data_IF_981962363519
#
_entry.id   IF_981962363519
#
_cell.length_a   1.000
_cell.length_b   1.000
_cell.length_c   1.000
_cell.angle_alpha   90.00
_cell.angle_beta   90.00
_cell.angle_gamma   90.00
#
_symmetry.space_group_name_H-M   'P 1'
#
loop_
_entity.id
_entity.type
_entity.pdbx_description
1 polymer ?
#
# COMPACT_ATOMS: atom_id res chain seq x y z
N UNK A 1 -1.38 6.42 -1.91
CA UNK A 1 -2.07 5.74 -2.94
C UNK A 1 -2.56 4.50 -2.45
N UNK A 2 -3.47 3.81 -2.68
CA UNK A 2 -3.67 2.54 -2.04
C UNK A 2 -4.56 1.82 -3.02
N UNK A 3 -3.83 0.44 -3.43
CA UNK A 3 -4.58 -0.23 -4.70
C UNK A 3 -4.98 -1.45 -4.17
N UNK A 4 -6.03 -1.92 -4.49
CA UNK A 4 -6.90 -3.38 -4.14
C UNK A 4 -6.91 -4.03 -5.39
N UNK A 5 -5.58 -5.20 -5.81
CA UNK A 5 -6.21 -5.93 -6.89
C UNK A 5 -7.54 -7.00 -6.89
N UNK A 6 -8.43 -7.21 -7.67
CA UNK A 6 -9.09 -8.15 -7.43
C UNK A 6 -9.07 -9.02 -8.65
N UNK A 7 -8.32 -10.10 -8.65
CA UNK A 7 -8.43 -11.27 -9.97
C UNK A 7 -9.90 -11.64 -10.05
N UNK A 8 -11.22 -12.09 -9.15
CA UNK A 8 -12.11 -12.64 -9.46
C UNK A 8 -13.76 -11.96 -9.66
N UNK A 9 -13.28 -10.52 -10.13
CA UNK A 9 -13.81 -9.43 -9.77
C UNK A 9 -15.52 -9.85 -11.17
N UNK A 10 -14.85 -11.12 -11.68
CA UNK A 10 -15.73 -11.49 -13.10
C UNK A 10 -17.07 -12.47 -12.46
N UNK A 11 -16.40 -13.18 -11.79
CA UNK A 11 -17.26 -14.30 -10.35
C UNK A 11 -17.93 -13.89 -9.71
N UNK A 12 -17.54 -13.30 -8.79
CA UNK A 12 -17.71 -12.75 -7.12
C UNK A 12 -17.82 -11.53 -7.46
N UNK A 13 -19.09 -10.34 -7.95
CA UNK A 13 -19.22 -9.36 -7.75
C UNK A 13 -20.16 -8.75 -6.38
N UNK A 14 -19.98 -9.79 -5.49
CA UNK A 14 -20.76 -9.06 -4.22
C UNK A 14 -19.12 -8.96 -3.51
N UNK A 15 -18.60 -9.87 -3.69
CA UNK A 15 -17.07 -9.57 -2.95
C UNK A 15 -16.51 -8.49 -3.35
N UNK A 16 -16.45 -8.14 -4.76
CA UNK A 16 -16.32 -7.05 -5.82
C UNK A 16 -16.67 -6.04 -4.66
N UNK A 17 -17.60 -5.53 -4.44
CA UNK A 17 -18.64 -4.55 -3.72
C UNK A 17 -18.13 -4.45 -2.45
N UNK A 18 -17.78 -5.79 -1.31
CA UNK A 18 -17.50 -5.49 -0.38
C UNK A 18 -16.18 -5.15 -0.20
N UNK A 19 -15.51 -5.24 -1.22
CA UNK A 19 -13.43 -4.72 -1.23
C UNK A 19 -13.95 -3.65 -1.84
N UNK A 20 -14.74 -2.68 -2.30
CA UNK A 20 -14.83 -1.62 -2.64
C UNK A 20 -15.11 -0.38 -1.06
N UNK A 21 -16.50 -0.99 -0.39
CA UNK A 21 -16.89 -0.32 0.94
C UNK A 21 -15.47 -0.90 1.92
N UNK A 22 -14.61 -1.95 1.92
CA UNK A 22 -14.02 -1.13 2.84
C UNK A 22 -13.25 -0.70 2.54
N UNK A 23 -12.47 -0.60 1.04
CA UNK A 23 -11.84 0.64 0.76
C UNK A 23 -11.98 1.82 1.12
N UNK A 24 -13.14 1.99 0.70
CA UNK A 24 -14.14 3.60 1.26
C UNK A 24 -13.74 3.43 3.29
N UNK A 25 -14.27 2.63 3.62
CA UNK A 25 -13.88 2.59 4.95
C UNK A 25 -12.30 3.25 5.26
N UNK A 26 -11.34 2.36 4.81
CA UNK A 26 -10.12 2.33 5.37
C UNK A 26 -9.47 3.97 4.76
N UNK A 27 -9.79 4.15 3.84
CA UNK A 27 -9.30 5.74 3.17
C UNK A 27 -10.60 7.00 3.74
N UNK A 28 -11.46 6.27 4.25
CA UNK A 28 -12.56 7.77 4.17
C UNK A 28 -12.87 8.54 3.25
N UNK A 29 -12.90 7.81 1.78
CA UNK A 29 -12.63 8.62 1.01
C UNK A 29 -13.32 7.65 -0.30
N UNK A 30 -14.36 8.16 -1.30
CA UNK A 30 -14.72 7.07 -2.36
C UNK A 30 -13.43 6.57 -3.04
N UNK A 31 -13.90 5.29 -3.25
CA UNK A 31 -12.25 4.66 -3.90
C UNK A 31 -13.14 5.10 -5.65
N UNK A 32 -12.30 4.77 -6.42
CA UNK A 32 -12.30 4.22 -7.73
C UNK A 32 -12.31 2.96 -8.41
N UNK A 33 -13.39 2.56 -9.20
CA UNK A 33 -13.13 1.32 -9.49
C UNK A 33 -12.15 1.57 -10.78
N UNK A 34 -10.88 0.60 -11.00
CA UNK A 34 -10.21 -0.28 -11.85
C UNK A 34 -10.74 -0.97 -13.12
N UNK A 35 -10.75 -0.44 -14.29
CA UNK A 35 -10.92 -1.38 -15.26
C UNK A 35 -10.00 -1.68 -16.32
N UNK A 36 -9.94 -3.03 -16.74
CA UNK A 36 -9.52 -3.46 -17.82
C UNK A 36 -9.12 -2.63 -18.82
N UNK A 37 -7.96 -2.51 -19.85
CA UNK A 37 -8.05 -1.67 -20.60
C UNK A 37 -7.84 -2.55 -22.19
N UNK A 38 -7.66 -3.79 -21.92
CA UNK A 38 -6.96 -5.13 -22.97
C UNK A 38 -7.74 -5.59 -22.49
N UNK A 39 -7.78 -6.68 -23.92
CA UNK A 39 -8.88 -7.88 -23.63
C UNK A 39 -7.03 -9.10 -23.11
N UNK A 40 -7.25 -9.69 -22.36
CA UNK A 40 -5.85 -10.61 -21.55
C UNK A 40 -6.68 -11.94 -21.60
N UNK A 41 -6.32 -13.04 -22.53
CA UNK A 41 -7.15 -14.12 -23.01
C UNK A 41 -6.25 -15.34 -21.64
N UNK A 42 -5.53 -15.14 -21.26
CA UNK A 42 -4.95 -15.79 -20.42
C UNK A 42 -5.50 -15.97 -19.07
N UNK A 43 -5.66 -14.15 -18.30
CA UNK A 43 -6.96 -14.23 -17.27
C UNK A 43 -8.19 -14.10 -17.59
N UNK A 44 -8.63 -14.61 -18.76
CA UNK A 44 -10.08 -14.70 -18.87
C UNK A 44 -10.76 -13.06 -18.80
N UNK A 45 -10.01 -12.27 -18.95
CA UNK A 45 -10.35 -10.85 -18.79
C UNK A 45 -10.76 -9.75 -19.87
N UNK A 46 -11.79 -9.31 -20.11
CA UNK A 46 -12.39 -8.22 -21.58
C UNK A 46 -11.77 -6.85 -21.09
N UNK A 47 -11.78 -6.34 -21.99
CA UNK A 47 -11.77 -4.56 -21.91
C UNK A 47 -13.28 -4.17 -20.92
N UNK A 48 -13.09 -3.18 -20.19
CA UNK A 48 -13.71 -2.64 -19.38
C UNK A 48 -14.68 -3.72 -17.77
N UNK A 49 -14.11 -4.92 -18.46
CA UNK A 49 -14.08 -5.41 -16.80
C UNK A 49 -13.62 -4.99 -15.57
N UNK A 50 -14.15 -4.54 -14.53
CA UNK A 50 -13.39 -4.52 -13.23
C UNK A 50 -12.16 -5.42 -12.65
N UNK A 51 -11.18 -4.93 -12.47
CA UNK A 51 -10.17 -5.89 -12.12
C UNK A 51 -9.48 -4.99 -10.73
N UNK A 52 -9.98 -4.08 -10.30
CA UNK A 52 -9.40 -3.64 -8.92
C UNK A 52 -10.12 -2.42 -8.37
N UNK A 53 -9.89 -1.44 -7.33
CA UNK A 53 -10.11 -0.32 -6.94
C UNK A 53 -8.71 0.30 -6.39
N UNK A 54 -8.65 2.02 -6.67
CA UNK A 54 -8.12 2.40 -6.19
C UNK A 54 -8.49 3.85 -5.37
N UNK A 55 -7.91 4.30 -4.81
CA UNK A 55 -8.01 5.55 -4.10
C UNK A 55 -6.51 6.25 -4.10
N UNK A 56 -6.53 7.74 -3.97
CA UNK A 56 -5.37 8.30 -3.77
C UNK A 56 -6.16 9.71 -2.46
N UNK A 57 -5.07 9.44 -1.88
CA UNK A 57 -5.55 10.81 -0.42
C UNK A 57 -4.26 11.53 -0.40
N UNK A 58 -4.96 12.93 -0.27
CA UNK A 58 -4.15 13.99 -0.07
C UNK A 58 -4.42 14.73 0.76
N UNK A 59 -3.42 15.92 0.99
CA UNK A 59 -3.73 16.80 2.48
C UNK A 59 -3.96 16.43 4.02
N UNK A 60 -4.66 16.84 4.24
CA UNK A 60 -4.79 16.21 5.83
C UNK A 60 -5.55 15.05 6.21
N UNK A 61 -6.18 14.65 5.44
CA UNK A 61 -6.48 13.24 5.16
C UNK A 61 -5.46 12.03 4.77
N UNK A 62 -4.14 12.60 4.32
CA UNK A 62 -3.26 11.87 3.89
C UNK A 62 -2.31 11.52 5.62
N UNK A 63 -2.03 12.46 5.69
CA UNK A 63 -1.50 13.01 7.47
C UNK A 63 -2.32 11.72 8.34
N UNK A 64 -3.69 12.04 9.00
CA UNK A 64 -4.06 11.04 9.40
C UNK A 64 -4.54 9.47 9.10
N UNK A 65 -4.42 9.59 7.59
CA UNK A 65 -4.46 8.17 7.41
C UNK A 65 -2.77 7.22 7.38
N UNK A 66 -1.80 8.32 7.40
CA UNK A 66 -0.59 7.82 7.42
C UNK A 66 -0.38 7.59 9.15
N UNK A 67 -1.00 8.44 9.94
CA UNK A 67 -0.71 8.07 11.37
C UNK A 67 -1.27 6.78 11.73
N UNK A 68 -2.91 6.76 11.49
CA UNK A 68 -3.58 5.17 11.74
C UNK A 68 -2.80 3.97 11.13
N UNK A 69 -2.19 4.11 10.02
CA UNK A 69 -1.34 3.02 9.32
C UNK A 69 -0.31 2.62 10.03
N UNK A 70 0.48 3.50 10.54
CA UNK A 70 1.76 3.47 11.35
C UNK A 70 1.75 3.39 12.56
N UNK A 71 0.67 4.02 13.45
CA UNK A 71 0.54 3.86 14.51
C UNK A 71 -0.53 2.61 15.32
N UNK A 72 -1.58 2.29 14.31
CA UNK A 72 -2.10 0.98 14.61
C UNK A 72 -2.68 -0.72 13.49
N UNK A 73 -2.20 0.47 11.97
CA UNK A 73 -1.93 -1.02 11.25
C UNK A 73 -0.69 -2.15 11.12
N UNK A 74 0.25 -1.45 11.35
CA UNK A 74 1.46 -2.08 11.10
C UNK A 74 1.60 -2.97 12.14
N UNK A 75 1.56 -2.49 13.05
CA UNK A 75 1.93 -3.30 14.42
C UNK A 75 0.96 -4.41 14.59
N UNK A 76 -0.51 -4.07 14.07
CA UNK A 76 -1.05 -5.50 13.78
C UNK A 76 -1.23 -6.49 13.16
N UNK A 77 -0.05 -5.92 12.19
CA UNK A 77 0.42 -7.10 11.00
C UNK A 77 1.16 -8.29 11.90
N UNK A 78 0.73 -9.19 11.27
CA UNK A 78 1.47 -10.37 11.69
C UNK A 78 3.48 -10.77 11.49
N UNK A 79 3.94 -10.98 12.33
CA UNK A 79 5.20 -10.86 11.89
C UNK A 79 6.08 -9.99 11.92
N UNK A 80 5.47 -8.96 12.14
CA UNK A 80 5.88 -7.46 11.40
C UNK A 80 7.25 -6.85 12.04
N UNK A 81 8.24 -7.37 11.16
CA UNK A 81 9.57 -7.03 11.74
C UNK A 81 10.18 -6.02 11.11
N UNK A 82 9.47 -4.74 10.56
CA UNK A 82 9.97 -3.67 10.13
C UNK A 82 9.95 -3.67 8.40
N UNK A 83 9.63 -2.74 7.53
CA UNK A 83 9.46 -2.09 6.40
C UNK A 83 11.12 -2.62 5.67
N UNK A 84 10.48 -3.06 4.19
CA UNK A 84 11.84 -3.27 3.90
C UNK A 84 12.60 -1.55 3.20
N UNK A 85 14.01 -1.38 3.30
CA UNK A 85 14.09 -0.30 3.00
C UNK A 85 14.60 -0.29 1.10
N UNK A 86 14.72 -1.59 0.99
CA UNK A 86 14.71 -1.80 -0.66
C UNK A 86 13.31 -1.51 -1.49
N UNK A 87 12.61 -0.97 -0.88
CA UNK A 87 10.78 -0.98 -1.57
C UNK A 87 11.09 0.32 -2.06
N UNK A 88 12.04 1.17 -2.00
CA UNK A 88 12.08 2.76 -2.79
C UNK A 88 12.04 2.17 -4.37
N UNK A 89 11.66 3.64 -5.14
CA UNK A 89 11.59 2.99 -6.51
C UNK A 89 12.75 4.27 -7.12
N UNK A 90 13.65 4.56 -6.91
CA UNK A 90 14.47 5.02 -6.97
C UNK A 90 14.32 6.69 -7.46
N UNK A 91 12.75 6.74 -7.00
CA UNK A 91 12.52 8.20 -7.28
C UNK A 91 11.73 9.13 -5.81
N UNK A 92 12.90 8.00 -4.95
CA UNK A 92 12.02 8.87 -3.43
C UNK A 92 10.75 8.75 -3.01
N UNK A 93 10.11 7.35 -4.00
CA UNK A 93 8.87 6.90 -3.60
C UNK A 93 8.89 5.47 -3.04
N UNK A 94 8.39 5.08 -1.95
CA UNK A 94 7.79 3.97 -1.33
C UNK A 94 6.53 2.86 -1.91
N UNK A 95 7.26 2.16 -2.02
CA UNK A 95 6.09 1.25 -2.14
C UNK A 95 6.34 -0.24 -1.23
N UNK A 96 4.98 -1.03 -0.79
CA UNK A 96 4.85 -1.95 0.38
C UNK A 96 3.06 -2.39 -0.19
N UNK A 97 3.26 -3.68 0.23
CA UNK A 97 2.21 -4.57 0.60
C UNK A 97 1.35 -4.65 1.74
N UNK A 98 0.19 -4.58 2.24
CA UNK A 98 -0.35 -5.45 3.34
C UNK A 98 -1.10 -6.85 3.02
N UNK A 99 -0.35 -7.61 3.12
CA UNK A 99 -1.41 -8.99 3.13
C UNK A 99 -2.87 -9.01 3.42
N UNK A 100 -3.01 -9.23 4.68
CA UNK A 100 -4.79 -8.61 5.47
C UNK A 100 -5.01 -7.10 5.64
N UNK A 101 -6.41 -7.02 5.00
CA UNK A 101 -6.71 -5.79 5.65
C UNK A 101 -7.52 -5.71 7.09
N UNK A 102 -7.80 -6.96 7.69
CA UNK A 102 -7.99 -6.79 9.15
C UNK A 102 -7.37 -6.41 10.15
N UNK A 103 -5.92 -5.87 9.95
CA UNK A 103 -4.79 -4.85 10.53
C UNK A 103 -5.91 -3.16 10.43
N UNK A 104 -6.80 -2.84 9.78
CA UNK A 104 -7.33 -1.67 9.45
C UNK A 104 -8.54 -1.69 11.20
N UNK A 105 -8.85 -1.21 11.69
CA UNK A 105 -9.59 -1.01 12.78
C UNK A 105 -11.30 -0.52 12.22
N UNK A 106 -11.56 -0.18 10.90
CA UNK A 106 -12.12 -0.19 10.27
C UNK A 106 -13.02 -1.00 10.09
N UNK A 107 -12.16 -2.18 9.41
CA UNK A 107 -13.15 -3.23 9.03
C UNK A 107 -13.67 -4.15 10.19
N UNK A 108 -15.00 -4.57 10.22
CA UNK A 108 -15.32 -5.84 10.86
C UNK A 108 -15.28 -7.09 10.21
N UNK A 109 -14.46 -7.59 11.07
CA UNK A 109 -14.25 -9.44 11.02
C UNK A 109 -15.35 -9.79 10.64
N UNK A 110 -16.46 -9.83 11.00
CA UNK A 110 -18.17 -10.57 10.67
C UNK A 110 -18.56 -9.83 9.18
N UNK A 111 -17.99 -8.96 8.89
CA UNK A 111 -18.11 -8.44 7.25
C UNK A 111 -17.79 -8.75 6.33
N UNK A 112 -16.56 -9.07 6.36
CA UNK A 112 -15.62 -9.63 5.07
C UNK A 112 -16.08 -11.36 4.83
N UNK A 113 -15.68 -11.01 3.74
CA UNK A 113 -15.85 -12.03 2.46
C UNK A 113 -14.93 -12.80 2.58
N UNK A 114 -13.61 -12.51 2.19
CA UNK A 114 -11.90 -13.36 2.21
C UNK A 114 -11.46 -12.42 2.75
N UNK A 115 -10.11 -12.51 2.98
CA UNK A 115 -9.06 -11.82 3.68
C UNK A 115 -8.21 -11.29 2.23
N UNK A 116 -8.13 -10.10 2.01
CA UNK A 116 -7.11 -9.33 0.89
C UNK A 116 -6.15 -8.59 0.97
N UNK A 117 -4.67 -8.78 0.29
CA UNK A 117 -4.01 -8.04 0.85
C UNK A 117 -4.20 -6.52 -0.10
N UNK A 118 -3.88 -5.26 0.10
CA UNK A 118 -3.88 -4.28 -0.43
C UNK A 118 -2.30 -3.72 -0.49
N UNK A 119 -1.98 -2.91 -2.11
CA UNK A 119 -0.63 -1.96 -2.30
C UNK A 119 -0.90 -0.38 -1.36
N UNK A 120 0.09 -0.11 -0.59
CA UNK A 120 0.05 1.26 -0.83
C UNK A 120 1.13 1.63 -1.35
N UNK A 121 1.50 2.74 -1.89
CA UNK A 121 2.72 3.51 -2.65
C UNK A 121 2.47 4.99 -1.74
N UNK A 122 3.38 5.30 -1.12
CA UNK A 122 3.63 6.80 -0.46
C UNK A 122 4.67 7.76 -1.54
N UNK A 123 3.97 8.60 -2.20
CA UNK A 123 4.46 9.47 -3.09
C UNK A 123 4.93 11.02 -2.54
N UNK A 124 6.12 11.26 -1.61
CA UNK A 124 7.17 11.96 -1.94
C UNK A 124 7.78 13.33 -2.77
N UNK A 125 7.81 14.37 -1.71
CA UNK A 125 8.48 15.19 -2.61
C UNK A 125 10.39 15.03 -2.95
N UNK A 126 10.87 14.07 -2.66
CA UNK A 126 12.19 13.92 -2.21
C UNK A 126 12.93 13.29 -3.68
N UNK A 127 13.73 14.19 -3.94
CA UNK A 127 14.43 13.38 -5.04
C UNK A 127 14.97 12.36 -5.11
N UNK A 128 15.56 11.66 -4.05
CA UNK A 128 16.17 10.53 -3.84
C UNK A 128 15.69 9.51 -2.68
N UNK A 129 15.77 8.50 -2.88
CA UNK A 129 15.62 7.60 -1.75
C UNK A 129 16.16 7.83 -0.64
N UNK A 130 17.09 8.23 -0.65
CA UNK A 130 17.93 8.60 0.90
C UNK A 130 16.95 9.70 1.29
N UNK A 131 16.90 10.55 0.86
CA UNK A 131 15.84 11.74 1.40
C UNK A 131 14.71 11.64 1.71
N UNK A 132 13.86 10.51 1.04
CA UNK A 132 13.12 9.76 1.29
C UNK A 132 12.77 8.88 2.82
N UNK A 133 13.94 7.90 2.63
CA UNK A 133 14.03 7.37 3.40
C UNK A 133 14.33 8.11 4.96
N UNK A 134 14.87 9.40 5.09
CA UNK A 134 15.24 9.78 6.51
C UNK A 134 13.72 10.75 6.23
N UNK A 135 13.16 11.15 5.53
CA UNK A 135 11.74 11.80 5.71
C UNK A 135 10.33 10.89 6.25
N UNK A 136 10.62 9.58 6.07
CA UNK A 136 9.74 8.91 6.59
C UNK A 136 10.56 8.51 8.06
N UNK A 137 11.33 7.73 8.21
CA UNK A 137 12.08 7.74 9.22
C UNK A 137 11.90 8.62 10.21
N UNK A 138 11.79 10.58 10.31
CA UNK A 138 11.57 11.35 10.69
C UNK A 138 9.71 11.51 11.27
N UNK A 139 9.46 11.22 10.45
CA UNK A 139 7.79 10.64 10.58
C UNK A 139 7.40 9.38 11.44
N UNK A 140 8.61 8.44 12.40
CA UNK A 140 8.35 7.51 12.54
C UNK A 140 7.83 6.05 12.10
N UNK A 141 8.08 6.04 10.69
CA UNK A 141 7.84 5.02 10.02
C UNK A 141 8.64 3.90 10.34
N UNK A 142 8.88 2.58 10.39
CA UNK A 142 8.81 1.52 11.01
C UNK A 142 10.19 0.98 9.78
N UNK A 143 10.63 1.73 9.27
CA UNK A 143 11.65 0.66 8.45
C UNK A 143 13.16 -0.20 9.07
N UNK A 144 13.44 -0.59 8.32
CA UNK A 144 14.44 -1.31 8.78
C UNK A 144 16.01 -0.50 8.46
N UNK A 145 16.80 -0.44 9.32
CA UNK A 145 17.94 0.23 9.10
C UNK A 145 18.53 -0.16 7.32
N UNK A 146 19.10 0.99 6.80
CA UNK A 146 20.12 0.48 6.37
C UNK A 146 21.26 0.43 6.56
N UNK A 147 22.00 -1.31 5.93
CA UNK A 147 23.37 -1.36 6.48
C UNK A 147 23.92 -0.51 6.03
N UNK A 148 24.35 0.11 6.66
CA UNK A 148 25.71 1.18 6.61
C UNK A 148 26.75 0.99 5.78
N UNK A 149 27.05 0.94 4.31
CA UNK A 149 28.34 0.45 3.72
C UNK A 149 29.27 0.96 4.55
N UNK A 150 30.11 0.44 4.97
CA UNK A 150 31.50 0.55 5.21
C UNK A 150 32.01 1.52 4.32
N UNK A 151 32.43 2.98 4.28
CA UNK A 151 33.18 3.46 3.33
C UNK A 151 34.52 2.87 3.36
N UNK A 152 35.11 1.99 2.63
CA UNK A 152 36.37 1.69 2.69
C UNK A 152 37.24 2.61 2.86
N UNK A 153 38.12 3.14 3.80
CA UNK A 153 39.11 4.22 3.66
C UNK A 153 39.84 3.21 2.25
N UNK A 154 39.45 4.59 1.29
CA UNK A 154 40.80 4.51 0.06
C UNK A 154 40.84 5.82 -0.01
N UNK A 155 41.93 6.12 1.22
CA UNK A 155 42.77 7.58 1.54
C UNK A 155 43.41 6.43 2.64
N UNK A 156 44.90 6.18 1.78
CA UNK A 156 46.31 6.05 2.68
C UNK A 156 46.76 5.00 2.18
N UNK A 157 47.46 5.47 0.96
CA UNK A 157 49.12 4.93 0.36
C UNK A 157 49.09 6.05 -0.64
#
# INVERSE_FOLDING_TARGET
>A
NLNYGFGDAKTNSKGFETALQELNLISGQKAIVTKSKKDISNFKIRKGVPVGCTVTIRGNRMYEFFERLNSIALPRTRDFNGLSFKSFDKRGNYNFGIKEQIVFTEIDYDKIDAIRGMNISIATTAKTDDEAYWLLKEFGFPLREKPIKKVEEAEAA
#
